data_IF_550919633409
#
_entry.id   IF_550919633409
#
_cell.length_a   1.000
_cell.length_b   1.000
_cell.length_c   1.000
_cell.angle_alpha   90.00
_cell.angle_beta   90.00
_cell.angle_gamma   90.00
#
_symmetry.space_group_name_H-M   'P 1'
#
loop_
_entity.id
_entity.type
_entity.pdbx_description
1 polymer ?
#
# COMPACT_ATOMS: atom_id res chain seq x y z
N UNK A 1 -0.57 25.09 1.85
CA UNK A 1 0.69 24.59 2.75
C UNK A 1 0.34 24.64 3.91
N UNK A 2 -0.30 23.62 4.40
CA UNK A 2 -0.42 24.03 6.30
C UNK A 2 0.96 23.34 6.97
N UNK A 3 1.96 24.51 7.15
CA UNK A 3 2.79 23.79 8.54
C UNK A 3 2.65 24.21 10.05
N UNK A 4 1.63 22.96 10.45
CA UNK A 4 1.59 23.56 11.62
C UNK A 4 3.05 23.45 12.35
N UNK A 5 3.24 24.87 12.54
CA UNK A 5 4.58 25.07 13.41
C UNK A 5 4.17 24.97 15.21
N UNK A 6 4.43 23.96 15.54
CA UNK A 6 4.37 23.53 16.77
C UNK A 6 5.55 24.89 17.71
N UNK A 7 5.16 25.37 18.86
CA UNK A 7 5.83 26.47 19.28
C UNK A 7 7.21 25.69 20.02
N UNK A 8 8.55 26.56 19.71
CA UNK A 8 9.67 26.14 19.91
C UNK A 8 9.76 26.06 21.34
N UNK A 9 9.50 25.05 22.05
CA UNK A 9 9.62 24.85 23.54
C UNK A 9 9.01 23.92 24.00
N UNK A 10 7.64 23.06 23.39
CA UNK A 10 7.20 22.19 24.19
C UNK A 10 7.55 21.13 24.29
N UNK A 11 8.49 20.92 23.69
CA UNK A 11 9.08 19.42 23.25
C UNK A 11 9.62 18.12 24.66
N UNK A 12 9.05 18.84 25.48
CA UNK A 12 9.34 17.92 27.12
C UNK A 12 8.50 18.41 28.18
N UNK A 13 7.28 17.55 28.17
CA UNK A 13 6.70 16.85 28.68
C UNK A 13 7.37 16.28 29.58
N UNK A 14 8.00 16.29 30.78
CA UNK A 14 9.03 15.40 31.28
C UNK A 14 8.31 14.10 31.93
N UNK A 15 8.78 13.11 31.73
CA UNK A 15 8.19 11.56 32.15
C UNK A 15 8.50 11.83 33.42
N UNK A 16 8.30 11.97 34.12
CA UNK A 16 8.47 11.95 35.78
C UNK A 16 7.12 12.65 36.38
N UNK A 17 6.06 12.64 35.75
CA UNK A 17 4.97 12.96 36.40
C UNK A 17 4.14 11.76 36.20
N UNK A 18 2.88 11.59 37.67
CA UNK A 18 2.27 10.61 37.41
C UNK A 18 1.17 10.13 36.52
N UNK A 19 1.65 10.37 34.92
CA UNK A 19 0.62 10.22 34.31
C UNK A 19 1.53 10.26 32.71
N UNK A 20 0.42 9.32 31.81
CA UNK A 20 1.19 9.29 30.58
C UNK A 20 1.48 10.20 29.52
N UNK A 21 2.09 10.39 28.59
CA UNK A 21 2.24 11.30 27.81
C UNK A 21 3.21 10.92 26.73
N UNK A 22 2.40 11.10 25.42
CA UNK A 22 3.58 10.65 24.11
C UNK A 22 3.34 12.08 23.73
N UNK A 23 4.35 11.91 22.76
CA UNK A 23 4.63 13.18 21.45
C UNK A 23 3.49 13.16 20.34
N UNK A 24 2.87 14.40 19.62
CA UNK A 24 2.03 13.97 18.67
C UNK A 24 3.54 13.73 17.34
N UNK A 25 2.95 12.15 16.84
CA UNK A 25 3.88 11.77 15.76
C UNK A 25 2.89 12.40 14.49
N UNK A 26 3.80 13.06 13.57
CA UNK A 26 3.65 12.74 12.00
C UNK A 26 3.79 11.52 11.43
N UNK A 27 3.23 11.60 10.03
CA UNK A 27 3.40 10.18 9.41
C UNK A 27 5.00 9.64 9.34
N UNK A 28 6.25 10.51 9.39
CA UNK A 28 7.55 10.07 9.03
C UNK A 28 7.98 9.71 9.80
N UNK A 29 7.08 10.24 11.61
CA UNK A 29 7.67 9.49 12.62
C UNK A 29 7.31 8.65 12.91
N UNK A 30 5.88 7.82 12.26
CA UNK A 30 5.61 7.00 12.87
C UNK A 30 6.50 5.56 11.65
N UNK A 31 6.80 6.02 10.86
CA UNK A 31 7.43 4.94 9.88
C UNK A 31 9.09 4.73 9.89
N UNK A 32 9.63 6.17 10.44
CA UNK A 32 11.12 5.53 11.52
C UNK A 32 11.12 5.29 12.96
N UNK A 33 10.30 5.17 13.46
CA UNK A 33 9.77 4.85 14.85
C UNK A 33 10.41 3.16 15.13
N UNK A 34 11.28 3.22 15.76
CA UNK A 34 12.25 2.04 16.25
C UNK A 34 11.29 1.10 16.62
N UNK A 35 10.49 1.28 17.69
CA UNK A 35 9.74 0.11 18.34
C UNK A 35 8.26 -0.47 17.14
N UNK A 36 7.84 0.31 16.40
CA UNK A 36 7.30 0.26 15.29
C UNK A 36 8.08 -0.35 14.17
N UNK A 37 9.23 -0.54 14.00
CA UNK A 37 9.87 -1.51 13.30
C UNK A 37 10.43 -2.64 13.89
N UNK A 38 10.23 -2.37 15.14
CA UNK A 38 11.22 -3.74 15.56
C UNK A 38 9.93 -5.28 15.96
N UNK A 39 9.16 -4.13 15.83
CA UNK A 39 7.54 -5.09 16.36
C UNK A 39 7.03 -5.43 14.93
N UNK A 40 7.64 -5.27 13.70
CA UNK A 40 7.07 -5.94 12.38
C UNK A 40 5.92 -4.98 12.06
N UNK A 41 5.77 -3.49 12.80
CA UNK A 41 4.55 -2.87 12.27
C UNK A 41 4.75 -2.31 10.81
N UNK A 42 5.93 -1.95 10.78
CA UNK A 42 5.94 -1.21 10.02
C UNK A 42 7.02 -1.85 8.25
N UNK A 43 6.51 -2.27 7.48
CA UNK A 43 7.20 -3.11 6.28
C UNK A 43 7.92 -2.36 5.26
N UNK A 44 8.70 -3.16 4.80
CA UNK A 44 9.95 -2.37 3.34
C UNK A 44 9.57 -3.67 2.53
N UNK A 45 8.96 -3.26 1.58
CA UNK A 45 9.03 -4.40 0.35
C UNK A 45 9.46 -3.31 -1.10
N UNK A 46 10.02 -4.62 -1.65
CA UNK A 46 10.10 -4.44 -3.12
C UNK A 46 9.19 -4.73 -3.90
N UNK A 47 8.06 -3.67 -4.26
CA UNK A 47 7.65 -3.99 -5.37
C UNK A 47 7.41 -3.40 -6.72
N UNK A 48 7.13 -4.37 -7.87
CA UNK A 48 7.64 -4.33 -9.02
C UNK A 48 6.89 -3.13 -9.28
N UNK A 49 5.85 -2.49 -9.26
CA UNK A 49 5.52 -1.39 -9.92
C UNK A 49 6.14 -0.18 -9.25
N UNK A 50 5.84 -0.07 -7.68
CA UNK A 50 6.37 1.16 -7.02
C UNK A 50 8.30 1.24 -6.35
N UNK A 51 8.83 -0.09 -6.67
CA UNK A 51 9.89 -0.70 -6.26
C UNK A 51 10.24 -0.39 -4.43
N UNK A 52 10.97 -0.05 -4.03
CA UNK A 52 11.56 0.20 -2.51
C UNK A 52 10.20 0.83 -1.92
N UNK A 53 9.29 -0.03 -0.99
CA UNK A 53 8.09 0.97 -0.89
C UNK A 53 7.64 0.69 1.15
N UNK A 54 7.54 1.26 1.97
CA UNK A 54 7.31 1.31 3.06
C UNK A 54 6.16 1.14 3.42
N UNK A 55 5.00 0.68 3.73
CA UNK A 55 4.18 0.22 3.92
C UNK A 55 3.98 -0.33 5.56
N UNK A 56 2.39 0.10 5.99
CA UNK A 56 1.91 -0.58 7.45
C UNK A 56 1.77 -1.60 6.67
N UNK A 57 2.20 -2.58 7.71
CA UNK A 57 1.66 -4.33 7.87
C UNK A 57 0.00 -4.46 8.78
N UNK A 58 -0.73 -5.51 8.66
CA UNK A 58 -1.32 -6.32 8.97
C UNK A 58 -1.23 -6.12 10.22
N UNK A 59 -2.54 -5.98 10.62
CA UNK A 59 -2.73 -5.77 12.29
C UNK A 59 -4.20 -6.13 12.65
N UNK A 60 -4.52 -7.33 13.83
CA UNK A 60 -3.03 -7.53 14.94
C UNK A 60 -2.53 -8.36 14.33
N UNK A 61 -1.14 -8.74 15.58
CA UNK A 61 -0.75 -9.72 14.58
C UNK A 61 -1.22 -10.98 15.57
N UNK A 62 -1.21 -11.95 14.45
CA UNK A 62 -1.86 -13.22 14.81
C UNK A 62 -0.86 -14.77 14.37
N UNK A 63 -0.95 -15.49 15.79
CA UNK A 63 -0.19 -16.14 15.89
C UNK A 63 -0.36 -17.68 14.95
N UNK A 64 -1.49 -17.77 14.69
CA UNK A 64 -2.14 -18.84 13.77
C UNK A 64 -2.17 -18.53 12.46
N UNK A 65 -2.76 -17.08 12.23
CA UNK A 65 -2.74 -16.56 11.02
C UNK A 65 -2.18 -15.48 10.43
N UNK A 66 -0.77 -15.43 10.67
CA UNK A 66 0.34 -14.28 10.41
C UNK A 66 -0.34 -13.71 8.94
N UNK A 67 -1.08 -12.42 9.04
CA UNK A 67 -0.83 -11.24 8.03
C UNK A 67 -0.11 -11.64 6.90
N UNK A 68 0.09 -11.34 5.61
CA UNK A 68 1.13 -10.94 4.72
C UNK A 68 0.17 -9.94 3.97
N UNK A 69 1.41 -9.27 2.92
CA UNK A 69 0.68 -8.13 1.95
C UNK A 69 1.19 -8.85 0.89
N UNK A 70 0.63 -9.36 -0.04
CA UNK A 70 1.06 -9.86 -1.59
C UNK A 70 1.23 -9.07 -2.44
N UNK A 71 0.87 -7.85 -2.71
CA UNK A 71 1.19 -6.57 -3.52
C UNK A 71 0.49 -5.48 -2.86
N UNK A 72 1.63 -4.36 -2.93
CA UNK A 72 1.60 -2.94 -2.22
C UNK A 72 0.41 -2.34 -3.14
N UNK A 73 -0.13 -2.33 -5.03
CA UNK A 73 -0.77 -2.14 -5.34
C UNK A 73 -0.80 -2.40 -6.51
N UNK A 74 -2.22 -3.02 -7.22
CA UNK A 74 -2.13 -3.00 -8.81
C UNK A 74 -2.80 -1.81 -9.82
N UNK A 75 -2.50 -2.15 -10.69
CA UNK A 75 -2.67 -1.18 -12.10
C UNK A 75 -4.25 -1.03 -11.84
N UNK A 76 -4.93 0.02 -12.17
CA UNK A 76 -6.72 -0.38 -12.66
C UNK A 76 -6.53 -1.58 -14.20
N UNK A 77 -7.54 -2.46 -13.71
CA UNK A 77 -7.54 -3.33 -15.19
C UNK A 77 -6.80 -4.27 -15.34
N UNK A 78 -5.78 -4.50 -14.69
CA UNK A 78 -4.94 -5.48 -13.86
C UNK A 78 -5.16 -7.06 -13.95
N UNK A 79 -6.16 -7.20 -13.22
CA UNK A 79 -6.95 -8.42 -13.09
C UNK A 79 -8.03 -8.67 -14.08
N UNK A 80 -8.45 -7.86 -14.79
CA UNK A 80 -9.64 -7.85 -15.79
C UNK A 80 -9.82 -8.74 -16.63
N UNK A 81 -8.86 -9.42 -17.10
CA UNK A 81 -9.00 -10.74 -18.20
C UNK A 81 -8.67 -11.92 -17.40
N UNK A 82 -7.71 -12.15 -16.05
CA UNK A 82 -8.00 -13.43 -15.58
C UNK A 82 -9.41 -13.54 -14.80
N UNK A 83 -9.88 -12.05 -14.22
CA UNK A 83 -11.39 -12.73 -13.19
C UNK A 83 -12.30 -12.65 -14.71
N UNK A 84 -12.34 -12.26 -15.80
CA UNK A 84 -13.51 -12.91 -16.72
C UNK A 84 -13.73 -14.06 -17.50
N UNK A 85 -12.41 -14.76 -18.00
CA UNK A 85 -11.42 -15.73 -18.19
C UNK A 85 -11.98 -17.01 -17.32
N UNK A 86 -11.61 -16.60 -15.60
CA UNK A 86 -10.91 -18.10 -15.09
C UNK A 86 -12.56 -17.99 -13.91
N UNK A 87 -12.71 -17.27 -14.02
CA UNK A 87 -14.34 -16.81 -12.92
C UNK A 87 -15.85 -16.88 -13.58
N UNK A 88 -15.48 -16.54 -14.76
CA UNK A 88 -16.75 -15.80 -15.45
C UNK A 88 -16.77 -16.96 -16.90
N UNK A 89 -15.72 -17.64 -17.69
CA UNK A 89 -15.53 -18.49 -18.01
C UNK A 89 -16.03 -17.86 -19.55
N UNK A 90 -15.64 -16.38 -19.89
CA UNK A 90 -15.83 -16.03 -21.54
C UNK A 90 -14.21 -16.24 -21.95
N UNK A 91 -15.12 -16.37 -23.58
CA UNK A 91 -14.11 -16.37 -23.98
C UNK A 91 -12.86 -15.65 -24.95
N UNK A 92 -11.81 -15.87 -25.53
CA UNK A 92 -11.05 -14.87 -25.92
C UNK A 92 -11.69 -13.84 -26.58
N UNK A 93 -12.45 -14.36 -28.04
CA UNK A 93 -13.21 -13.29 -28.51
C UNK A 93 -14.31 -12.42 -27.97
N UNK A 94 -14.92 -13.06 -27.02
CA UNK A 94 -16.39 -12.25 -25.97
C UNK A 94 -14.98 -11.17 -25.86
N UNK A 95 -14.18 -11.47 -25.26
CA UNK A 95 -13.23 -10.24 -24.53
C UNK A 95 -12.89 -9.29 -25.42
N UNK A 96 -12.22 -9.58 -26.37
CA UNK A 96 -11.88 -8.80 -27.57
C UNK A 96 -12.88 -7.84 -28.10
N UNK A 97 -14.24 -8.44 -28.24
CA UNK A 97 -15.34 -7.77 -28.64
C UNK A 97 -15.80 -6.79 -27.22
N UNK A 98 -16.00 -7.18 -25.86
CA UNK A 98 -15.88 -6.42 -24.94
C UNK A 98 -15.00 -5.32 -24.62
N UNK A 99 -13.59 -5.52 -25.16
CA UNK A 99 -12.42 -4.22 -25.16
C UNK A 99 -12.53 -3.29 -26.63
N UNK A 100 -13.14 -4.11 -27.87
CA UNK A 100 -13.57 -2.80 -28.83
C UNK A 100 -14.89 -2.05 -28.85
N UNK A 101 -15.95 -2.65 -27.98
CA UNK A 101 -17.12 -2.01 -27.41
C UNK A 101 -16.54 -0.88 -26.90
N UNK A 102 -15.58 -0.66 -26.02
CA UNK A 102 -14.80 0.04 -25.25
C UNK A 102 -15.92 -0.12 -23.52
N UNK A 103 -16.28 -1.46 -23.12
CA UNK A 103 -17.22 -1.93 -22.13
C UNK A 103 -15.74 -2.59 -21.06
N UNK A 104 -14.74 -3.14 -21.24
CA UNK A 104 -13.99 -3.03 -20.28
C UNK A 104 -12.40 -2.68 -20.83
N UNK A 105 -11.64 -2.33 -20.23
CA UNK A 105 -10.40 -1.52 -20.60
C UNK A 105 -9.10 -2.51 -19.85
N UNK A 106 -7.62 -2.34 -20.29
CA UNK A 106 -6.16 -2.21 -19.72
C UNK A 106 -6.17 -1.16 -18.84
N UNK A 107 -5.11 -1.73 -18.27
CA UNK A 107 -4.62 -0.29 -17.44
C UNK A 107 -3.93 0.51 -18.70
N UNK A 108 -3.92 1.95 -17.65
CA UNK A 108 -3.89 3.23 -18.61
C UNK A 108 -2.52 3.74 -18.60
N UNK A 109 -1.58 4.04 -19.38
CA UNK A 109 -0.46 4.67 -19.60
C UNK A 109 -0.30 6.61 -18.51
N UNK A 110 -0.92 6.02 -17.57
CA UNK A 110 -0.16 6.70 -16.20
C UNK A 110 0.67 6.27 -15.29
N UNK A 111 1.49 7.03 -14.48
CA UNK A 111 2.04 6.87 -13.31
C UNK A 111 1.39 5.90 -12.35
N UNK A 112 2.28 4.41 -11.81
CA UNK A 112 1.17 3.85 -10.93
C UNK A 112 0.00 3.16 -11.76
N UNK A 113 -0.12 3.61 -12.30
CA UNK A 113 -1.49 2.70 -13.10
C UNK A 113 -1.27 1.67 -14.50
N UNK A 114 0.23 1.62 -14.35
CA UNK A 114 0.65 0.59 -15.88
C UNK A 114 1.81 -0.23 -15.02
N UNK A 115 2.35 -1.35 -14.87
CA UNK A 115 3.10 -2.20 -14.81
C UNK A 115 4.32 -1.84 -15.51
N UNK A 116 5.91 -2.46 -14.77
CA UNK A 116 6.94 -1.49 -15.68
C UNK A 116 6.94 -2.38 -17.21
N UNK A 117 7.64 -2.17 -17.59
CA UNK A 117 8.01 -2.87 -18.98
C UNK A 117 8.66 -3.79 -19.04
N UNK A 118 8.28 -5.09 -19.57
CA UNK A 118 8.84 -6.33 -19.71
C UNK A 118 7.73 -7.24 -18.31
N UNK A 119 7.07 -6.68 -17.63
CA UNK A 119 6.58 -7.32 -16.94
C UNK A 119 5.01 -8.43 -17.10
N UNK A 120 5.41 -9.84 -16.78
CA UNK A 120 4.57 -10.50 -17.35
C UNK A 120 3.41 -11.35 -16.80
N UNK A 121 3.13 -10.16 -15.96
CA UNK A 121 2.09 -10.99 -14.37
C UNK A 121 2.78 -11.65 -13.06
#
# INVERSE_FOLDING_TARGET
MWRIKCCPGSRRIRANQSFAAGPVANAKDHFEDPHLRARGSVWQLDDPIYGDVVEYGPVPKLSESPGRLKWAGKPVGLDTQEVLTRLLGLSQEELQKLEADGIIGKWSDAPGRKPPDGWQG
#
